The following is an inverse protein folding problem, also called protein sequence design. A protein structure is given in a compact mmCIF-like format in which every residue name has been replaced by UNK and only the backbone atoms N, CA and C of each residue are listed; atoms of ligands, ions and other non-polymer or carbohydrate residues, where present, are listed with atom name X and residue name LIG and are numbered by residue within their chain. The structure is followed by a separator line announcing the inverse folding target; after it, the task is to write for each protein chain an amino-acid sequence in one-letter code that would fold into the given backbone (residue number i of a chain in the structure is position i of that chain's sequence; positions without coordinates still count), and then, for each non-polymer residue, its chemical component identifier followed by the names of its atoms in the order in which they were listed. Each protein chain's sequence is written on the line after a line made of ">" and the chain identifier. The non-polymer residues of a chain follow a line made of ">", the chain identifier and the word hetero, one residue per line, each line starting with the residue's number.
data_IF_638137694784
#
_entry.id   IF_638137694784
#
_cell.length_a   1.000
_cell.length_b   1.000
_cell.length_c   1.000
_cell.angle_alpha   90.00
_cell.angle_beta   90.00
_cell.angle_gamma   90.00
#
_symmetry.space_group_name_H-M   'P 1'
#
loop_
_entity.id
_entity.type
_entity.pdbx_description
1 polymer ?
#
# COMPACT_ATOMS: atom_id res chain seq x y z
N UNK A 1 -85.38 -3.71 -43.89
CA UNK A 1 -84.54 -2.49 -43.63
C UNK A 1 -83.50 -2.45 -42.43
N UNK A 2 -84.56 -2.50 -41.05
CA UNK A 2 -84.48 -2.50 -39.51
C UNK A 2 -83.75 -3.40 -38.90
N UNK A 3 -84.11 -4.70 -39.41
CA UNK A 3 -83.28 -5.59 -38.62
C UNK A 3 -81.60 -5.81 -38.47
N UNK A 4 -81.51 -5.13 -39.88
CA UNK A 4 -79.68 -5.52 -40.18
C UNK A 4 -78.80 -3.99 -39.24
N UNK A 5 -79.72 -3.05 -39.06
CA UNK A 5 -78.98 -2.18 -38.09
C UNK A 5 -78.82 -2.17 -36.46
N UNK A 6 -79.78 -3.03 -35.87
CA UNK A 6 -79.27 -3.39 -34.89
C UNK A 6 -78.58 -4.26 -34.11
N UNK A 7 -78.23 -5.12 -35.29
CA UNK A 7 -76.80 -6.47 -35.03
C UNK A 7 -75.63 -5.56 -35.42
N UNK A 8 -75.71 -4.78 -35.54
CA UNK A 8 -74.26 -3.89 -35.90
C UNK A 8 -73.93 -2.96 -34.90
N UNK A 9 -74.76 -2.49 -33.85
CA UNK A 9 -74.59 -1.55 -32.79
C UNK A 9 -74.41 -2.32 -31.98
N UNK A 10 -74.79 -3.88 -31.60
CA UNK A 10 -74.82 -4.88 -30.32
C UNK A 10 -73.42 -5.27 -30.14
N UNK A 11 -72.66 -5.37 -32.10
CA UNK A 11 -71.28 -6.16 -32.24
C UNK A 11 -70.48 -4.76 -31.96
N UNK A 12 -70.86 -3.79 -31.63
CA UNK A 12 -69.56 -2.68 -31.66
C UNK A 12 -69.94 -2.28 -30.14
N UNK A 13 -70.39 -2.57 -29.26
CA UNK A 13 -70.53 -2.03 -27.78
C UNK A 13 -70.31 -3.43 -27.10
N UNK A 14 -69.72 -4.86 -27.72
CA UNK A 14 -69.42 -5.67 -27.12
C UNK A 14 -67.70 -5.80 -27.46
N UNK A 15 -67.60 -5.44 -28.54
CA UNK A 15 -65.97 -4.93 -28.89
C UNK A 15 -65.01 -3.80 -27.93
N UNK A 16 -65.68 -2.47 -27.52
CA UNK A 16 -65.50 -1.71 -26.72
C UNK A 16 -65.45 -1.96 -25.18
N UNK A 17 -66.05 -3.37 -25.27
CA UNK A 17 -66.40 -3.29 -23.38
C UNK A 17 -65.45 -4.21 -22.83
N UNK A 18 -64.91 -5.31 -24.70
CA UNK A 18 -63.82 -6.02 -24.77
C UNK A 18 -62.08 -5.36 -24.75
N UNK A 19 -62.03 -4.52 -25.13
CA UNK A 19 -60.81 -3.41 -25.35
C UNK A 19 -60.74 -2.59 -24.10
N UNK A 20 -61.41 -2.12 -23.42
CA UNK A 20 -61.53 -1.55 -22.10
C UNK A 20 -60.73 -2.34 -20.88
N UNK A 21 -60.90 -4.25 -20.97
CA UNK A 21 -60.24 -4.74 -19.73
C UNK A 21 -58.83 -5.10 -19.62
N UNK A 22 -58.58 -5.35 -21.07
CA UNK A 22 -57.69 -5.17 -21.60
C UNK A 22 -56.20 -4.56 -21.12
N UNK A 23 -56.49 -3.13 -21.51
CA UNK A 23 -56.25 -2.01 -21.33
C UNK A 23 -56.20 -1.34 -19.61
N UNK A 24 -56.93 -2.45 -18.51
CA UNK A 24 -56.91 -1.84 -17.64
C UNK A 24 -55.82 -3.17 -16.70
N UNK A 25 -55.43 -4.15 -17.19
CA UNK A 25 -54.57 -4.91 -16.84
C UNK A 25 -52.93 -4.79 -17.39
N UNK A 26 -52.68 -3.80 -18.34
CA UNK A 26 -51.74 -3.68 -18.92
C UNK A 26 -51.28 -1.67 -18.32
N UNK A 27 -51.97 -1.47 -17.69
CA UNK A 27 -51.74 -0.36 -16.99
C UNK A 27 -51.52 -0.52 -15.63
N UNK A 28 -52.13 -1.55 -14.93
CA UNK A 28 -51.68 -1.87 -13.52
C UNK A 28 -49.96 -2.59 -13.52
N UNK A 29 -49.51 -3.29 -14.56
CA UNK A 29 -48.07 -3.74 -15.08
C UNK A 29 -46.97 -2.73 -14.91
N UNK A 30 -47.53 -1.15 -15.90
CA UNK A 30 -46.87 -0.08 -16.00
C UNK A 30 -47.09 0.75 -14.85
N UNK A 31 -48.23 0.15 -13.88
CA UNK A 31 -48.07 1.39 -12.68
C UNK A 31 -47.33 0.83 -11.31
N UNK A 32 -46.98 -0.71 -11.52
CA UNK A 32 -46.01 -1.89 -10.70
C UNK A 32 -44.36 -1.13 -10.99
N UNK A 33 -44.25 -0.63 -12.53
CA UNK A 33 -42.65 -0.12 -12.91
C UNK A 33 -42.50 1.04 -12.33
N UNK A 34 -43.34 2.05 -12.21
CA UNK A 34 -43.21 3.73 -11.77
C UNK A 34 -42.86 3.53 -10.67
N UNK A 35 -43.21 2.24 -9.81
CA UNK A 35 -43.40 2.75 -7.98
C UNK A 35 -42.20 2.26 -6.97
N UNK A 36 -40.96 1.64 -8.24
CA UNK A 36 -39.52 1.07 -7.73
C UNK A 36 -38.72 2.24 -8.15
N UNK A 37 -39.03 3.12 -8.88
CA UNK A 37 -37.58 3.84 -8.87
C UNK A 37 -37.64 4.65 -7.38
N UNK A 38 -37.64 4.51 -5.91
CA UNK A 38 -37.07 4.98 -5.25
C UNK A 38 -35.43 4.33 -5.25
N UNK A 39 -34.58 4.30 -6.72
CA UNK A 39 -33.82 4.15 -6.45
C UNK A 39 -33.17 5.25 -5.31
N UNK A 40 -32.75 4.00 -4.39
CA UNK A 40 -31.68 4.48 -3.35
C UNK A 40 -30.26 5.32 -4.01
N UNK A 41 -30.20 6.70 -4.34
CA UNK A 41 -29.44 7.49 -4.81
C UNK A 41 -28.08 6.85 -3.82
N UNK A 42 -27.25 6.28 -4.73
CA UNK A 42 -25.96 6.19 -4.39
C UNK A 42 -25.26 7.70 -3.86
N UNK A 43 -24.88 7.50 -2.85
CA UNK A 43 -24.41 9.22 -2.79
C UNK A 43 -23.27 9.15 -3.96
N UNK A 44 -23.68 10.08 -4.72
CA UNK A 44 -23.09 10.82 -5.96
C UNK A 44 -21.36 10.36 -5.31
N UNK A 45 -20.16 9.77 -5.99
CA UNK A 45 -19.37 9.87 -5.40
C UNK A 45 -18.81 10.97 -5.62
N UNK A 46 -18.85 11.88 -5.05
CA UNK A 46 -18.04 13.60 -5.25
C UNK A 46 -16.81 13.22 -5.51
N UNK A 47 -16.54 13.16 -6.84
CA UNK A 47 -14.99 13.24 -7.12
C UNK A 47 -14.13 14.37 -6.64
N UNK A 48 -14.14 13.94 -5.76
CA UNK A 48 -13.11 14.23 -4.49
C UNK A 48 -12.00 14.15 -4.90
N UNK A 49 -11.15 14.08 -6.20
CA UNK A 49 -9.98 14.23 -6.53
C UNK A 49 -9.54 15.66 -5.63
N UNK A 50 -8.63 15.61 -4.62
CA UNK A 50 -8.19 16.86 -4.44
C UNK A 50 -7.39 17.28 -5.87
N UNK A 51 -8.06 18.21 -5.92
CA UNK A 51 -7.90 19.13 -7.17
C UNK A 51 -5.51 19.06 -6.42
N UNK A 52 -5.22 18.81 -7.96
CA UNK A 52 -3.74 19.26 -7.47
C UNK A 52 -2.93 19.83 -7.58
N UNK A 53 -2.93 20.71 -6.13
CA UNK A 53 -3.05 22.08 -6.05
C UNK A 53 -1.35 22.31 -6.59
N UNK A 54 -1.42 22.68 -7.89
CA UNK A 54 -0.83 23.17 -8.93
C UNK A 54 0.17 24.71 -8.66
N UNK A 55 0.28 24.69 -7.02
CA UNK A 55 1.15 26.08 -6.79
C UNK A 55 2.47 25.83 -7.18
N UNK A 56 2.58 26.02 -8.65
CA UNK A 56 3.58 26.25 -8.74
C UNK A 56 4.38 27.78 -7.99
N UNK A 57 4.73 27.47 -6.99
CA UNK A 57 5.39 28.11 -5.50
C UNK A 57 6.63 27.88 -5.93
N UNK A 58 7.81 28.39 -6.54
CA UNK A 58 8.73 28.96 -6.75
C UNK A 58 9.23 28.77 -5.24
N UNK A 59 9.13 27.80 -4.40
CA UNK A 59 9.93 27.75 -2.59
C UNK A 59 11.71 27.81 -2.99
N UNK A 60 12.29 28.74 -2.53
CA UNK A 60 13.38 28.83 -2.52
C UNK A 60 13.80 27.23 -1.34
N UNK A 61 15.16 27.29 -2.09
CA UNK A 61 15.95 26.27 -1.65
C UNK A 61 15.72 25.42 -0.58
N UNK A 62 15.05 24.82 -0.04
CA UNK A 62 13.97 24.53 1.71
C UNK A 62 15.11 22.94 1.62
N UNK A 63 15.36 23.10 2.91
CA UNK A 63 16.45 22.06 3.56
C UNK A 63 15.40 21.22 4.15
N UNK A 64 15.46 20.03 3.87
CA UNK A 64 14.60 18.62 4.45
C UNK A 64 15.21 18.35 5.60
N UNK A 65 14.70 18.29 6.57
CA UNK A 65 14.34 17.56 7.42
C UNK A 65 13.86 15.86 7.78
N UNK A 66 14.54 15.18 8.74
CA UNK A 66 13.72 13.93 8.82
C UNK A 66 12.40 14.14 8.69
N UNK A 67 12.08 14.39 9.75
CA UNK A 67 10.77 14.83 10.97
C UNK A 67 9.52 15.65 9.39
N UNK A 68 10.21 16.36 8.75
CA UNK A 68 9.32 17.20 7.53
C UNK A 68 8.72 15.67 6.25
N UNK A 69 10.33 15.22 5.84
CA UNK A 69 10.32 14.49 4.85
C UNK A 69 9.43 13.11 5.65
N UNK A 70 9.34 12.29 6.52
CA UNK A 70 8.21 11.70 6.82
C UNK A 70 7.04 12.38 7.11
N UNK A 71 6.55 13.40 7.27
CA UNK A 71 5.10 14.09 7.52
C UNK A 71 4.75 13.76 6.00
N UNK A 72 5.64 14.51 4.71
CA UNK A 72 5.53 14.94 3.65
C UNK A 72 5.35 13.37 2.87
N UNK A 73 6.04 12.08 3.28
CA UNK A 73 5.12 10.97 2.60
C UNK A 73 4.16 10.76 2.90
N UNK A 74 4.13 10.77 4.73
CA UNK A 74 3.07 10.32 4.83
C UNK A 74 1.52 10.76 4.34
N UNK A 75 1.70 11.90 3.94
CA UNK A 75 0.17 12.87 3.80
C UNK A 75 0.38 12.78 1.81
N UNK A 76 1.50 12.31 1.49
CA UNK A 76 1.92 12.88 -0.18
C UNK A 76 1.72 11.53 -1.02
N UNK A 77 2.25 10.16 -0.61
CA UNK A 77 2.44 9.17 -0.75
C UNK A 77 1.27 8.17 -1.48
N UNK A 78 1.52 8.11 -3.13
CA UNK A 78 0.45 7.46 -3.63
C UNK A 78 -0.29 6.13 -3.29
N UNK A 79 0.96 5.47 -2.74
CA UNK A 79 0.85 4.01 -1.76
C UNK A 79 -0.27 4.06 -1.02
N UNK A 80 -0.01 4.80 -0.06
CA UNK A 80 -1.31 5.15 0.85
C UNK A 80 -2.47 5.64 0.63
N UNK A 81 -2.70 6.43 -0.43
CA UNK A 81 -3.85 7.05 -1.04
C UNK A 81 -4.20 5.64 -1.75
N UNK A 82 -3.45 4.49 -2.64
CA UNK A 82 -4.59 3.24 -2.84
C UNK A 82 -5.16 2.81 -1.61
N UNK A 83 -3.69 2.16 -0.72
CA UNK A 83 -4.44 1.48 0.73
C UNK A 83 -5.24 2.14 0.89
N UNK A 84 -5.46 3.40 1.38
CA UNK A 84 -7.18 4.15 1.65
C UNK A 84 -8.40 3.80 1.32
N UNK A 85 -8.24 3.78 -0.81
CA UNK A 85 -8.79 3.44 -1.46
C UNK A 85 -9.77 1.98 -1.14
N UNK A 86 -8.57 1.20 -0.99
CA UNK A 86 -8.95 -0.35 -0.87
C UNK A 86 -10.08 -0.63 0.31
N UNK A 87 -9.84 0.03 1.57
CA UNK A 87 -10.64 0.18 2.41
C UNK A 87 -12.18 0.76 2.32
N UNK A 88 -12.20 1.77 1.46
CA UNK A 88 -13.65 2.30 1.13
C UNK A 88 -14.28 0.70 -0.30
N UNK A 89 -13.26 0.19 -1.27
CA UNK A 89 -13.66 -0.58 -1.71
C UNK A 89 -14.42 -1.85 -0.68
N UNK A 90 -13.29 -2.05 -0.15
CA UNK A 90 -13.84 -3.10 1.36
C UNK A 90 -15.06 -3.18 1.89
N UNK A 91 -15.14 -1.55 2.17
CA UNK A 91 -16.51 -1.08 3.03
C UNK A 91 -17.73 -1.32 1.78
N UNK A 92 -17.78 -1.21 0.49
CA UNK A 92 -18.81 -1.59 -0.14
C UNK A 92 -19.28 -3.48 -0.35
N UNK A 93 -18.11 -3.76 0.13
CA UNK A 93 -18.35 -5.35 0.65
C UNK A 93 -19.38 -6.00 1.88
N UNK A 94 -18.93 -4.84 2.52
CA UNK A 94 -20.05 -5.01 3.63
C UNK A 94 -20.79 -4.48 3.59
N UNK A 95 -21.60 -3.45 3.01
CA UNK A 95 -22.64 -2.65 2.76
C UNK A 95 -23.23 -3.73 1.67
N UNK A 96 -22.56 -4.61 0.80
CA UNK A 96 -23.17 -5.89 -0.08
C UNK A 96 -23.50 -7.17 0.89
N UNK A 97 -22.44 -7.37 1.47
CA UNK A 97 -22.92 -8.90 2.62
C UNK A 97 -23.96 -8.08 3.23
N UNK A 98 -24.66 -6.80 3.86
CA UNK A 98 -25.84 -6.75 4.68
C UNK A 98 -26.97 -6.50 3.86
N UNK A 99 -27.22 -6.69 2.40
CA UNK A 99 -28.32 -7.21 1.51
C UNK A 99 -28.78 -7.96 1.32
N UNK A 100 -30.03 -7.66 1.60
CA UNK A 100 -30.93 -9.01 1.35
C UNK A 100 -31.59 -9.60 -0.09
N UNK A 101 -31.69 -11.09 -0.24
CA UNK A 101 -32.20 -11.43 -1.69
C UNK A 101 -33.21 -10.74 -1.99
N UNK A 102 -33.29 -9.96 -3.14
CA UNK A 102 -34.74 -9.43 -4.01
C UNK A 102 -35.64 -10.15 -3.86
N UNK A 103 -36.73 -9.63 -3.99
CA UNK A 103 -37.89 -11.15 -4.23
C UNK A 103 -37.97 -10.93 -6.05
N UNK A 104 -38.67 -12.02 -6.40
CA UNK A 104 -38.51 -12.21 -7.81
C UNK A 104 -39.89 -12.15 -8.47
N UNK A 105 -40.08 -11.62 -9.63
CA UNK A 105 -41.43 -11.25 -10.02
C UNK A 105 -41.42 -12.76 -10.95
N UNK A 106 -42.50 -13.43 -11.33
CA UNK A 106 -42.43 -14.79 -12.08
C UNK A 106 -43.89 -14.74 -12.64
N UNK A 107 -43.97 -14.72 -14.26
CA UNK A 107 -45.38 -14.65 -14.32
C UNK A 107 -45.04 -16.36 -15.70
N UNK A 108 -45.96 -17.03 -15.48
CA UNK A 108 -46.15 -17.90 -16.33
C UNK A 108 -47.18 -18.23 -16.89
N UNK A 109 -46.80 -18.76 -18.25
CA UNK A 109 -48.56 -19.11 -19.29
C UNK A 109 -48.30 -20.30 -19.07
N UNK A 110 -49.29 -21.14 -18.85
CA UNK A 110 -49.95 -22.54 -19.38
C UNK A 110 -50.97 -22.64 -20.25
N UNK A 111 -50.79 -23.34 -20.85
CA UNK A 111 -51.67 -23.73 -22.48
C UNK A 111 -51.71 -23.30 -23.32
N UNK A 112 -50.96 -23.36 -24.91
CA UNK A 112 -51.33 -22.27 -25.42
C UNK A 112 -52.95 -22.21 -26.54
N UNK A 113 -53.63 -23.09 -26.00
CA UNK A 113 -55.21 -23.06 -26.37
C UNK A 113 -56.15 -21.89 -26.16
N UNK A 114 -56.64 -21.22 -26.15
CA UNK A 114 -57.37 -19.90 -25.70
C UNK A 114 -58.29 -20.52 -25.14
N UNK A 115 -59.01 -21.72 -24.94
CA UNK A 115 -60.08 -22.24 -24.13
C UNK A 115 -59.15 -22.75 -22.92
N UNK A 116 -58.14 -23.52 -22.39
CA UNK A 116 -57.60 -23.81 -21.25
C UNK A 116 -56.57 -23.08 -20.90
N UNK A 117 -56.34 -21.93 -21.51
CA UNK A 117 -55.11 -21.25 -21.19
C UNK A 117 -55.03 -20.45 -19.52
N UNK A 118 -54.35 -20.93 -18.94
CA UNK A 118 -54.30 -20.20 -17.83
C UNK A 118 -52.56 -19.14 -17.21
N UNK A 119 -53.00 -17.85 -16.94
CA UNK A 119 -52.16 -17.29 -16.52
C UNK A 119 -51.57 -17.00 -15.33
N UNK A 120 -50.22 -17.16 -14.74
CA UNK A 120 -50.11 -16.83 -13.64
C UNK A 120 -48.99 -15.52 -13.22
N UNK A 121 -49.30 -14.10 -11.90
CA UNK A 121 -48.33 -13.74 -11.62
C UNK A 121 -47.80 -13.63 -10.33
N UNK A 122 -47.09 -14.19 -10.38
CA UNK A 122 -46.37 -14.46 -8.31
C UNK A 122 -45.01 -13.93 -8.22
N UNK A 123 -45.26 -13.27 -6.81
CA UNK A 123 -43.59 -12.49 -6.04
C UNK A 123 -42.76 -13.96 -5.37
N UNK A 124 -41.64 -14.66 -5.76
CA UNK A 124 -40.93 -14.97 -4.64
C UNK A 124 -40.55 -14.30 -3.82
N UNK A 125 -40.46 -14.53 -2.78
CA UNK A 125 -39.78 -13.72 -1.48
C UNK A 125 -38.52 -15.27 -1.15
N UNK A 126 -37.48 -15.34 -1.59
CA UNK A 126 -36.36 -15.85 -0.64
C UNK A 126 -36.40 -15.24 0.67
N UNK A 127 -35.98 -16.12 1.51
CA UNK A 127 -35.73 -15.62 3.23
C UNK A 127 -34.50 -16.65 3.60
N UNK A 128 -33.55 -16.12 3.56
CA UNK A 128 -32.24 -16.87 4.16
C UNK A 128 -32.24 -17.50 5.50
N UNK A 129 -32.09 -18.23 5.56
CA UNK A 129 -31.79 -19.47 6.81
C UNK A 129 -30.37 -19.50 7.26
N UNK A 130 -30.55 -19.89 8.69
CA UNK A 130 -29.19 -20.78 8.59
C UNK A 130 -27.43 -19.67 9.43
N UNK A 131 -28.62 -18.46 9.26
CA UNK A 131 -27.62 -17.20 10.06
C UNK A 131 -26.68 -16.77 8.84
N UNK A 132 -26.66 -16.83 7.11
CA UNK A 132 -26.54 -17.14 6.08
C UNK A 132 -25.97 -15.10 5.80
N UNK A 133 -26.54 -14.48 6.09
CA UNK A 133 -26.58 -12.90 6.19
C UNK A 133 -25.20 -12.49 6.96
N UNK A 134 -25.39 -12.90 8.14
CA UNK A 134 -24.90 -12.51 9.99
C UNK A 134 -23.40 -12.68 9.35
N UNK A 135 -23.34 -14.60 8.63
CA UNK A 135 -21.86 -14.56 8.22
C UNK A 135 -21.24 -13.92 7.16
N UNK A 136 -22.05 -13.44 6.31
CA UNK A 136 -21.29 -12.93 4.92
C UNK A 136 -20.92 -11.34 5.55
N UNK A 137 -21.46 -10.88 6.65
CA UNK A 137 -21.94 -9.56 6.96
C UNK A 137 -20.43 -9.56 7.86
N UNK A 138 -19.95 -10.35 8.64
CA UNK A 138 -18.92 -10.72 9.46
C UNK A 138 -17.47 -11.32 8.74
N UNK A 139 -17.77 -11.95 7.49
CA UNK A 139 -16.91 -12.32 6.62
C UNK A 139 -15.97 -10.79 5.93
N UNK A 140 -16.94 -9.82 6.02
CA UNK A 140 -16.84 -8.67 5.16
C UNK A 140 -15.79 -7.74 5.70
N UNK A 141 -16.42 -7.64 7.04
CA UNK A 141 -15.69 -6.82 8.32
C UNK A 141 -14.32 -7.48 8.15
N UNK A 142 -14.22 -8.46 8.60
CA UNK A 142 -13.18 -8.96 8.51
C UNK A 142 -11.85 -8.79 7.48
N UNK A 143 -12.91 -8.73 6.54
CA UNK A 143 -12.12 -8.13 5.10
C UNK A 143 -11.71 -6.68 5.06
N UNK A 144 -12.51 -5.68 5.71
CA UNK A 144 -12.33 -4.53 5.89
C UNK A 144 -11.46 -4.17 6.97
N UNK A 145 -11.10 -5.03 8.05
CA UNK A 145 -10.38 -5.00 9.07
C UNK A 145 -9.18 -5.60 8.79
N UNK A 146 -8.87 -6.52 7.55
CA UNK A 146 -7.35 -6.75 6.78
C UNK A 146 -6.94 -5.61 6.02
N UNK A 147 -7.78 -4.66 5.50
CA UNK A 147 -7.81 -3.59 4.59
C UNK A 147 -6.99 -2.59 5.57
N UNK A 148 -7.88 -2.29 6.22
CA UNK A 148 -7.34 -1.38 7.65
C UNK A 148 -5.90 -1.42 8.27
N UNK A 149 -5.32 -2.95 8.64
CA UNK A 149 -4.42 -3.00 9.06
C UNK A 149 -3.32 -3.01 7.96
N UNK A 150 -3.34 -3.37 6.71
CA UNK A 150 -3.15 -2.54 5.28
C UNK A 150 -2.63 -1.93 5.45
N UNK A 151 -3.07 -0.91 5.84
CA UNK A 151 -2.59 0.66 5.21
C UNK A 151 -2.08 0.74 6.18
N UNK A 152 -1.87 0.57 7.76
CA UNK A 152 -1.07 0.41 8.81
C UNK A 152 0.58 0.13 8.80
N UNK A 153 0.13 -1.11 8.32
CA UNK A 153 1.74 -2.15 7.28
C UNK A 153 2.55 -0.52 6.43
N UNK A 154 1.52 -0.36 5.58
CA UNK A 154 2.18 0.58 4.19
C UNK A 154 2.64 1.95 5.02
N UNK A 155 2.16 2.72 5.86
CA UNK A 155 2.78 3.46 6.79
C UNK A 155 3.82 3.28 7.39
N UNK A 156 4.15 1.90 8.14
CA UNK A 156 5.46 1.78 8.67
C UNK A 156 6.20 1.35 7.63
N UNK A 157 5.90 0.66 6.62
CA UNK A 157 6.96 0.78 5.42
C UNK A 157 7.67 2.10 4.50
N UNK A 158 6.55 2.44 4.01
CA UNK A 158 6.68 4.15 3.96
C UNK A 158 7.74 4.77 4.88
N UNK A 159 7.82 4.46 5.96
CA UNK A 159 8.36 5.20 7.40
C UNK A 159 9.75 4.99 7.43
N UNK A 160 9.86 3.71 7.35
CA UNK A 160 11.22 2.82 6.86
C UNK A 160 11.80 3.44 6.08
N UNK A 161 11.28 3.58 4.55
CA UNK A 161 11.70 3.29 3.45
C UNK A 161 12.05 4.86 3.20
N UNK A 162 11.46 6.12 4.16
CA UNK A 162 11.77 7.48 4.15
C UNK A 162 13.42 7.67 5.32
N UNK A 163 13.30 7.19 6.37
CA UNK A 163 14.02 7.07 7.18
C UNK A 163 15.50 6.64 6.12
N UNK A 164 15.03 5.01 5.87
CA UNK A 164 16.70 5.08 5.33
C UNK A 164 16.90 6.08 4.08
N UNK A 165 15.89 6.10 3.39
CA UNK A 165 16.66 7.13 2.15
C UNK A 165 16.64 8.52 2.60
N UNK A 166 16.79 8.95 3.56
CA UNK A 166 16.91 10.24 3.77
C UNK A 166 18.64 10.52 4.66
N UNK A 167 19.05 9.34 5.69
CA UNK A 167 20.28 8.89 6.11
C UNK A 167 21.16 8.83 4.84
N UNK A 168 20.31 7.48 3.71
CA UNK A 168 21.65 7.62 2.42
C UNK A 168 21.94 8.63 1.88
N UNK A 169 21.03 9.90 1.28
CA UNK A 169 20.72 10.81 0.63
C UNK A 169 21.71 11.97 1.85
N UNK A 170 21.89 12.25 2.99
CA UNK A 170 22.70 12.69 3.87
C UNK A 170 23.87 12.27 3.80
N UNK A 171 24.21 10.96 3.84
CA UNK A 171 25.95 10.28 3.46
C UNK A 171 26.30 10.76 2.25
N UNK A 172 25.62 10.43 1.50
CA UNK A 172 25.97 11.10 -0.25
C UNK A 172 26.29 12.08 -0.51
N UNK A 173 25.22 13.13 -0.02
CA UNK A 173 25.46 14.70 -0.06
C UNK A 173 27.00 14.54 1.10
N UNK A 174 27.52 14.19 1.88
CA UNK A 174 28.80 14.64 2.60
C UNK A 174 29.90 14.04 1.49
N UNK A 175 29.33 12.73 0.87
CA UNK A 175 30.69 11.89 -0.04
C UNK A 175 30.84 12.90 -1.05
N UNK A 176 29.85 13.74 -1.86
CA UNK A 176 29.97 15.00 -2.95
C UNK A 176 30.68 15.85 -2.51
N UNK A 177 30.63 16.38 -1.20
CA UNK A 177 31.66 17.43 -0.35
C UNK A 177 32.70 16.96 -0.19
N UNK A 178 32.89 15.67 -0.16
CA UNK A 178 34.25 15.06 0.60
C UNK A 178 35.16 15.29 -0.78
N UNK A 179 34.71 14.44 -2.25
CA UNK A 179 35.20 14.50 -3.33
C UNK A 179 35.60 15.89 -3.76
N UNK A 180 34.69 16.64 -3.51
CA UNK A 180 34.82 18.25 -4.15
C UNK A 180 35.71 18.56 -3.53
N UNK A 181 36.16 18.67 -2.57
CA UNK A 181 37.22 18.72 -1.42
C UNK A 181 38.44 18.52 -1.74
N UNK A 182 38.47 16.90 -2.68
CA UNK A 182 39.64 16.49 -3.17
C UNK A 182 40.23 16.52 -4.47
N UNK A 183 39.22 16.76 -5.09
CA UNK A 183 39.74 18.18 -6.33
C UNK A 183 40.39 19.64 -6.07
N UNK A 184 39.68 19.80 -5.54
CA UNK A 184 40.74 21.24 -5.01
C UNK A 184 41.85 21.11 -4.88
N UNK A 185 42.32 20.51 -3.63
CA UNK A 185 43.23 19.36 -3.21
C UNK A 185 44.77 18.81 -4.36
N UNK A 186 43.38 18.04 -5.35
CA UNK A 186 44.59 17.35 -6.28
C UNK A 186 45.04 18.49 -7.37
N UNK A 187 44.10 19.18 -7.42
CA UNK A 187 45.06 20.67 -8.50
C UNK A 187 45.81 21.64 -8.10
N UNK A 188 45.69 22.42 -6.51
CA UNK A 188 46.78 22.94 -5.93
C UNK A 188 48.25 22.06 -5.85
N UNK A 189 48.24 20.54 -5.67
CA UNK A 189 49.01 19.97 -5.63
C UNK A 189 49.81 19.87 -7.09
N UNK A 190 49.07 19.37 -8.13
CA UNK A 190 49.67 19.78 -9.69
C UNK A 190 50.23 21.18 -10.18
N UNK A 191 48.98 21.89 -9.42
CA UNK A 191 49.96 23.29 -9.62
C UNK A 191 51.27 23.39 -9.41
N UNK A 192 51.49 23.13 -8.21
CA UNK A 192 52.91 23.07 -7.06
C UNK A 192 54.06 22.37 -7.84
N UNK A 193 53.50 21.01 -8.13
CA UNK A 193 53.98 20.11 -9.03
C UNK A 193 54.54 20.83 -10.22
N UNK A 194 53.89 21.21 -10.98
CA UNK A 194 54.25 22.06 -12.81
C UNK A 194 55.32 23.19 -12.15
N UNK A 195 55.00 23.89 -11.24
CA UNK A 195 55.59 24.89 -10.64
C UNK A 195 57.15 24.53 -10.59
N UNK A 196 57.78 23.41 -9.79
CA UNK A 196 58.95 22.73 -9.59
C UNK A 196 59.62 21.94 -10.75
N UNK A 197 58.43 21.28 -11.70
CA UNK A 197 59.14 21.24 -13.01
C UNK A 197 59.53 22.34 -13.75
N UNK A 198 58.93 23.37 -13.75
CA UNK A 198 59.38 24.45 -14.58
C UNK A 198 60.61 25.66 -14.02
N UNK A 199 60.90 24.42 -12.62
CA UNK A 199 62.17 25.71 -12.11
C UNK A 199 63.42 24.50 -12.38
N UNK A 200 62.85 23.45 -13.00
CA UNK A 200 64.01 22.14 -13.00
C UNK A 200 64.19 21.29 -11.55
N UNK A 201 63.48 21.63 -11.21
CA UNK A 201 63.58 20.51 -9.41
C UNK A 201 63.13 19.29 -9.25
N UNK A 202 62.46 19.02 -10.30
CA UNK A 202 61.58 17.89 -10.60
C UNK A 202 61.21 17.62 -11.84
N UNK A 203 61.04 15.73 -12.56
CA UNK A 203 61.04 15.41 -13.42
C UNK A 203 59.66 15.83 -14.49
N UNK A 204 59.58 16.45 -15.39
CA UNK A 204 58.19 16.14 -16.50
C UNK A 204 57.33 14.99 -16.13
N UNK A 205 57.96 14.24 -16.07
CA UNK A 205 57.15 12.48 -15.88
C UNK A 205 56.35 12.98 -14.30
N UNK A 206 56.72 13.14 -13.49
CA UNK A 206 55.63 13.92 -12.05
C UNK A 206 54.22 14.61 -12.41
N UNK A 207 55.17 15.68 -12.88
CA UNK A 207 53.71 16.58 -13.11
C UNK A 207 52.25 16.04 -14.40
N UNK A 208 53.35 14.99 -15.41
CA UNK A 208 52.31 13.95 -16.08
C UNK A 208 51.37 12.93 -14.64
N UNK A 209 52.15 12.34 -14.00
CA UNK A 209 51.67 11.70 -12.80
C UNK A 209 51.12 12.48 -11.91
N UNK A 210 51.18 14.01 -11.53
CA UNK A 210 49.93 14.26 -10.74
C UNK A 210 48.61 15.08 -11.97
N UNK A 211 48.66 15.67 -12.93
CA UNK A 211 47.37 15.54 -14.12
C UNK A 211 46.88 14.22 -13.94
N UNK A 212 47.14 13.17 -14.51
CA UNK A 212 46.65 11.69 -14.33
C UNK A 212 45.59 11.33 -13.33
N UNK A 213 46.69 12.13 -11.61
CA UNK A 213 46.02 11.67 -10.56
C UNK A 213 44.34 12.31 -10.29
N UNK A 214 44.94 14.01 -10.54
CA UNK A 214 43.58 14.97 -10.82
C UNK A 214 42.80 14.60 -11.65
N UNK A 215 42.69 14.08 -13.08
CA UNK A 215 41.76 13.32 -13.33
C UNK A 215 41.18 12.57 -12.88
N UNK A 216 41.95 11.29 -12.59
CA UNK A 216 41.31 10.27 -11.69
C UNK A 216 40.29 10.66 -10.61
N UNK A 217 40.72 11.69 -9.22
CA UNK A 217 39.70 12.27 -8.35
C UNK A 217 38.46 13.27 -9.33
N UNK A 218 39.25 13.93 -10.55
CA UNK A 218 37.41 14.51 -10.97
C UNK A 218 36.80 13.62 -11.59
N UNK A 219 36.93 12.20 -11.85
CA UNK A 219 35.82 11.36 -12.25
C UNK A 219 35.09 10.43 -10.98
N UNK A 220 36.24 11.02 -9.76
CA UNK A 220 35.65 10.42 -8.46
C UNK A 220 34.27 11.09 -8.12
N UNK A 221 34.35 12.51 -8.28
CA UNK A 221 33.47 13.63 -8.17
C UNK A 221 32.13 13.50 -9.26
N UNK A 222 32.23 13.23 -10.04
CA UNK A 222 31.45 12.93 -11.16
C UNK A 222 30.51 12.19 -10.92
N UNK A 223 31.04 11.03 -10.26
CA UNK A 223 30.70 9.73 -9.78
C UNK A 223 29.51 9.73 -8.72
N UNK A 224 29.84 10.37 -7.73
CA UNK A 224 29.87 11.04 -6.37
C UNK A 224 28.50 11.65 -6.39
N UNK A 225 28.77 13.04 -7.09
CA UNK A 225 27.88 13.49 -7.55
C UNK A 225 26.14 13.25 -8.56
N UNK A 226 26.89 12.15 -9.27
CA UNK A 226 25.56 11.09 -9.63
C UNK A 226 24.74 10.45 -8.60
N UNK A 227 25.31 9.58 -7.56
CA UNK A 227 24.97 8.70 -6.77
C UNK A 227 24.15 9.99 -5.73
N UNK A 228 24.59 11.10 -5.35
CA UNK A 228 23.98 12.02 -4.47
C UNK A 228 22.80 12.62 -5.42
N UNK A 229 22.86 12.22 -6.65
CA UNK A 229 21.39 13.30 -7.51
C UNK A 229 20.68 11.99 -7.36
N UNK A 230 20.72 10.78 -7.89
CA UNK A 230 19.93 9.42 -7.15
C UNK A 230 19.53 9.39 -6.20
N UNK A 231 20.05 9.49 -5.05
CA UNK A 231 19.79 9.37 -4.02
C UNK A 231 18.76 10.24 -3.29
N UNK A 232 18.68 11.74 -4.07
CA UNK A 232 18.15 12.52 -3.35
C UNK A 232 16.51 12.40 -4.62
N UNK A 233 16.93 11.87 -5.88
CA UNK A 233 15.83 11.49 -6.67
C UNK A 233 14.49 10.33 -5.76
N UNK A 234 15.36 9.39 -5.17
CA UNK A 234 14.88 8.62 -4.80
C UNK A 234 14.02 8.60 -3.81
N UNK A 235 14.62 9.32 -2.64
CA UNK A 235 13.97 10.41 -1.19
C UNK A 235 12.84 11.12 -2.02
N UNK A 236 13.35 11.91 -3.02
CA UNK A 236 11.84 12.46 -3.53
C UNK A 236 10.52 11.99 -4.51
N UNK A 237 10.55 10.63 -4.67
CA UNK A 237 9.86 9.95 -5.24
C UNK A 237 9.06 9.33 -4.03
N UNK A 238 9.34 8.95 -3.07
CA UNK A 238 8.44 8.65 -1.48
C UNK A 238 7.85 9.67 -1.36
N UNK A 239 8.82 10.76 -1.10
CA UNK A 239 7.29 12.03 -0.95
C UNK A 239 6.30 12.66 -1.76
N UNK A 240 6.28 11.52 -2.65
CA UNK A 240 5.10 11.38 -4.23
C UNK A 240 5.74 12.80 -4.83
N UNK A 241 6.83 13.41 -5.13
CA UNK A 241 7.71 14.61 -5.66
C UNK A 241 8.15 14.11 -6.66
N UNK A 242 8.12 14.60 -8.16
CA UNK A 242 9.03 14.43 -9.44
C UNK A 242 9.00 15.35 -9.86
N UNK A 243 9.74 16.25 -10.42
CA UNK A 243 10.97 16.04 -9.62
C UNK A 243 11.21 16.24 -8.37
N UNK A 244 12.33 16.36 -7.42
CA UNK A 244 13.06 16.85 -6.12
C UNK A 244 12.60 18.32 -5.86
N UNK A 245 11.76 18.49 -4.46
CA UNK A 245 11.48 19.78 -4.67
C UNK A 245 12.25 20.48 -3.55
N UNK A 246 13.29 19.75 -2.88
CA UNK A 246 14.29 20.21 -1.54
C UNK A 246 15.56 20.10 -2.84
N UNK A 247 16.31 20.62 -2.00
CA UNK A 247 18.02 20.90 -2.22
C UNK A 247 19.06 20.56 -1.66
N UNK A 248 18.92 20.14 -0.32
CA UNK A 248 19.29 19.81 0.71
C UNK A 248 18.97 19.26 1.98
N UNK A 249 19.47 18.04 2.11
CA UNK A 249 18.85 17.24 3.76
C UNK A 249 20.06 17.51 4.74
N UNK A 250 18.93 17.82 5.68
CA UNK A 250 19.54 18.47 6.88
C UNK A 250 19.45 17.50 7.77
N UNK A 251 20.83 16.88 9.15
CA UNK A 251 20.29 16.26 9.96
C UNK A 251 21.68 16.05 10.21
N UNK A 252 21.78 14.73 11.34
CA UNK A 252 22.83 14.21 12.50
C UNK A 252 22.89 12.79 12.08
N UNK A 253 23.94 12.72 10.85
CA UNK A 253 23.92 10.84 10.34
C UNK A 253 25.02 10.05 11.39
N UNK A 254 25.92 11.01 12.52
CA UNK A 254 26.57 10.42 12.97
C UNK A 254 25.95 9.94 14.51
N UNK A 255 24.23 10.31 14.99
CA UNK A 255 23.70 9.99 15.92
C UNK A 255 23.52 8.69 15.68
N UNK A 256 23.91 7.32 15.89
CA UNK A 256 24.08 6.10 15.75
C UNK A 256 22.26 5.74 16.62
N UNK A 257 21.06 4.85 16.05
CA UNK A 257 20.72 4.40 16.51
C UNK A 257 20.77 3.34 17.40
N UNK A 258 19.70 3.08 18.62
CA UNK A 258 20.07 2.39 19.56
C UNK A 258 19.77 0.57 19.30
N UNK A 259 20.51 -0.13 19.58
CA UNK A 259 20.01 -1.78 19.41
C UNK A 259 19.12 -1.99 20.36
N UNK A 260 17.87 -2.71 20.04
CA UNK A 260 16.95 -2.80 20.95
C UNK A 260 17.27 -4.24 21.78
N UNK A 261 17.03 -4.26 22.75
CA UNK A 261 17.23 -5.47 24.37
C UNK A 261 16.12 -6.01 23.40
N UNK A 262 16.55 -7.19 24.06
CA UNK A 262 15.69 -8.80 23.03
C UNK A 262 14.25 -8.68 23.82
N UNK A 263 14.32 -8.25 25.14
CA UNK A 263 12.18 -8.30 25.72
C UNK A 263 11.98 -7.04 24.79
N UNK A 264 12.27 -6.20 24.81
CA UNK A 264 11.56 -4.82 23.86
C UNK A 264 11.58 -5.55 22.50
N UNK A 265 12.43 -6.60 22.17
CA UNK A 265 11.87 -7.20 20.57
C UNK A 265 11.01 -8.22 20.50
N UNK A 266 10.90 -8.46 21.56
CA UNK A 266 9.88 -10.10 22.39
C UNK A 266 8.27 -8.82 21.97
N UNK A 267 8.41 -7.98 22.84
CA UNK A 267 7.08 -7.48 23.03
C UNK A 267 6.63 -6.85 22.12
N UNK A 268 7.53 -6.07 21.13
CA UNK A 268 6.59 -5.41 20.19
C UNK A 268 6.74 -6.51 19.20
N UNK A 269 7.16 -7.78 18.88
CA UNK A 269 6.80 -9.00 18.46
C UNK A 269 5.41 -9.18 18.19
N UNK A 270 4.95 -9.34 19.61
CA UNK A 270 3.66 -9.72 19.76
C UNK A 270 2.53 -8.76 19.08
N UNK A 271 3.07 -7.41 19.15
CA UNK A 271 2.29 -6.63 18.32
C UNK A 271 2.46 -6.08 16.87
N UNK A 272 3.42 -6.67 16.35
CA UNK A 272 3.90 -6.63 15.04
C UNK A 272 2.45 -6.70 13.61
N UNK A 273 2.23 -5.03 13.13
CA UNK A 273 1.56 -5.21 12.14
C UNK A 273 1.55 -6.48 11.24
N UNK A 274 2.64 -7.01 11.14
CA UNK A 274 2.68 -8.18 9.85
C UNK A 274 2.19 -9.25 10.41
N UNK A 275 2.12 -9.58 11.83
CA UNK A 275 1.37 -10.63 12.37
C UNK A 275 0.07 -10.01 12.62
N UNK A 276 -0.21 -9.35 12.76
CA UNK A 276 -1.46 -8.55 12.95
C UNK A 276 -2.04 -8.76 11.85
N UNK A 277 -1.91 -8.40 10.67
CA UNK A 277 -2.91 -8.78 9.36
C UNK A 277 -2.59 -10.12 9.30
N UNK A 278 -1.25 -11.15 9.53
CA UNK A 278 -1.72 -12.76 9.20
C UNK A 278 -2.92 -13.29 10.37
N UNK A 279 -3.16 -12.35 11.59
CA UNK A 279 -4.13 -12.96 12.76
C UNK A 279 -5.61 -12.52 11.91
N UNK A 280 -5.82 -11.62 11.22
CA UNK A 280 -7.03 -11.24 10.87
C UNK A 280 -7.37 -12.12 9.45
N UNK A 281 -6.44 -12.90 8.83
CA UNK A 281 -6.36 -12.97 7.74
C UNK A 281 -7.15 -15.06 8.26
N UNK A 282 -6.45 -14.90 9.48
CA UNK A 282 -6.86 -16.70 10.40
C UNK A 282 -8.08 -16.18 10.63
N UNK A 283 -8.81 -15.41 11.38
CA UNK A 283 -9.79 -14.64 11.49
C UNK A 283 -10.96 -14.56 10.26
N UNK A 284 -10.92 -14.27 9.06
CA UNK A 284 -11.65 -14.06 8.03
C UNK A 284 -11.80 -15.53 7.57
N UNK A 285 -10.77 -16.55 7.26
CA UNK A 285 -10.95 -17.93 6.76
C UNK A 285 -11.87 -18.61 8.25
N UNK A 286 -11.87 -18.45 9.21
CA UNK A 286 -12.57 -19.04 10.03
C UNK A 286 -13.74 -18.70 9.89
N UNK A 287 -14.22 -17.05 9.73
CA UNK A 287 -15.93 -16.77 9.19
C UNK A 287 -16.01 -17.17 7.95
N UNK A 288 -14.72 -17.46 6.93
CA UNK A 288 -15.79 -18.14 5.90
C UNK A 288 -15.97 -19.84 5.90
N UNK A 289 -15.49 -20.81 6.98
CA UNK A 289 -15.91 -21.59 7.44
C UNK A 289 -17.07 -21.62 8.02
N UNK A 290 -18.24 -20.42 8.48
CA UNK A 290 -19.41 -20.47 9.29
C UNK A 290 -19.97 -19.90 8.05
N UNK A 291 -19.51 -18.87 6.85
CA UNK A 291 -20.36 -19.09 5.55
C UNK A 291 -20.62 -20.52 5.00
N UNK A 292 -19.84 -21.62 4.86
CA UNK A 292 -19.76 -22.49 4.41
C UNK A 292 -20.98 -23.57 4.91
N UNK A 293 -20.90 -23.06 6.63
CA UNK A 293 -21.49 -24.16 7.32
C UNK A 293 -22.65 -23.87 7.04
N UNK A 294 -23.24 -21.92 7.24
CA UNK A 294 -24.58 -21.60 6.89
C UNK A 294 -25.61 -22.19 5.53
N UNK A 295 -24.45 -22.16 4.92
CA UNK A 295 -24.93 -22.98 3.31
C UNK A 295 -25.92 -23.97 3.45
N UNK A 296 -25.11 -24.77 4.48
CA UNK A 296 -26.42 -26.42 4.34
C UNK A 296 -27.15 -26.51 5.30
N UNK A 297 -27.86 -25.08 5.61
CA UNK A 297 -29.61 -25.33 5.92
C UNK A 297 -30.07 -24.30 4.82
N UNK A 298 -31.13 -25.16 4.15
CA UNK A 298 -31.60 -24.01 3.01
C UNK A 298 -32.56 -23.04 3.35
N UNK A 299 -32.87 -22.36 2.55
CA UNK A 299 -33.33 -21.26 1.92
C UNK A 299 -35.02 -21.78 2.03
N UNK A 300 -35.83 -20.67 2.60
CA UNK A 300 -37.57 -20.83 2.15
C UNK A 300 -37.94 -19.60 1.61
N UNK A 301 -38.35 -20.21 0.12
CA UNK A 301 -39.29 -19.15 -0.47
C UNK A 301 -40.48 -19.39 0.00
N UNK A 302 -40.92 -17.97 -0.06
CA UNK A 302 -42.81 -17.78 0.20
C UNK A 302 -42.67 -17.00 -1.42
N UNK A 303 -43.73 -17.87 -1.81
CA UNK A 303 -44.47 -17.31 -3.45
C UNK A 303 -46.14 -16.65 -2.98
N UNK A 304 -46.49 -15.77 -3.40
CA UNK A 304 -47.47 -15.30 -3.11
C UNK A 304 -48.12 -14.61 -4.78
N UNK A 305 -49.34 -15.15 -5.19
CA UNK A 305 -49.68 -15.03 -6.70
C UNK A 305 -50.86 -14.77 -7.05
N UNK A 306 -51.70 -14.42 -8.29
CA UNK A 306 -52.81 -14.92 -8.69
C UNK A 306 -52.87 -15.87 -9.96
N UNK A 307 -53.53 -16.54 -10.29
CA UNK A 307 -53.59 -17.87 -11.10
C UNK A 307 -55.11 -17.30 -12.12
N UNK A 308 -55.51 -17.17 -13.40
CA UNK A 308 -56.20 -17.22 -13.84
C UNK A 308 -56.25 -17.80 -14.87
N UNK A 309 -57.45 -19.00 -14.51
CA UNK A 309 -57.70 -19.78 -15.84
C UNK A 309 -58.78 -19.28 -16.75
N UNK A 310 -58.45 -19.42 -17.53
CA UNK A 310 -60.04 -18.87 -18.90
C UNK A 310 -61.34 -19.77 -18.60
N UNK A 311 -61.36 -21.17 -18.17
CA UNK A 311 -62.32 -21.82 -18.28
C UNK A 311 -63.12 -21.84 -16.94
N UNK A 312 -62.68 -20.94 -15.50
CA UNK A 312 -62.76 -20.70 -14.63
C UNK A 312 -63.65 -19.57 -14.88
N UNK A 313 -63.12 -18.41 -15.60
CA UNK A 313 -62.89 -16.89 -15.92
C UNK A 313 -63.00 -16.39 -14.46
N UNK A 314 -62.52 -16.49 -13.50
CA UNK A 314 -61.93 -15.98 -12.63
C UNK A 314 -61.10 -15.89 -11.97
N UNK A 315 -60.14 -15.27 -10.74
CA UNK A 315 -59.07 -14.87 -10.14
C UNK A 315 -59.04 -16.03 -9.01
N UNK A 316 -57.67 -16.54 -8.85
CA UNK A 316 -57.70 -17.69 -7.62
C UNK A 316 -56.42 -17.06 -7.27
N UNK A 317 -56.16 -17.17 -5.55
CA UNK A 317 -55.41 -16.88 -5.19
C UNK A 317 -54.22 -18.10 -5.33
N UNK A 318 -52.88 -17.46 -5.12
CA UNK A 318 -52.16 -18.83 -5.17
C UNK A 318 -51.05 -18.34 -3.93
N UNK A 319 -50.84 -19.29 -2.80
CA UNK A 319 -49.54 -19.07 -1.91
C UNK A 319 -48.69 -20.61 -1.87
N UNK A 320 -47.87 -19.79 -1.92
CA UNK A 320 -46.31 -21.33 -1.77
C UNK A 320 -45.45 -21.33 -0.93
N UNK A 321 -45.26 -22.10 -0.49
CA UNK A 321 -43.79 -22.33 -0.18
C UNK A 321 -42.85 -22.74 -0.75
N UNK A 322 -41.75 -22.99 -0.60
CA UNK A 322 -40.66 -23.82 -1.24
C UNK A 322 -39.02 -23.64 -0.92
N UNK A 323 -38.92 -25.12 0.06
CA UNK A 323 -37.84 -25.39 0.38
C UNK A 323 -36.69 -26.50 -0.29
N UNK A 324 -35.69 -26.47 -0.68
CA UNK A 324 -34.79 -27.24 -1.36
C UNK A 324 -34.11 -28.16 -0.16
N UNK A 325 -34.54 -29.66 -0.56
CA UNK A 325 -34.15 -31.11 0.35
C UNK A 325 -32.63 -30.99 -0.13
N UNK A 326 -31.58 -30.92 0.64
CA UNK A 326 -30.26 -31.15 0.86
C UNK A 326 -29.80 -32.94 0.88
N UNK A 327 -30.35 -33.64 0.06
CA UNK A 327 -30.29 -35.03 0.11
C UNK A 327 -29.01 -35.59 -0.49
N UNK A 328 -28.86 -35.04 -1.49
CA UNK A 328 -27.41 -35.21 -1.68
C UNK A 328 -25.96 -34.33 -1.89
N UNK A 329 -25.96 -32.97 -2.28
CA UNK A 329 -25.53 -31.69 -1.90
C UNK A 329 -25.73 -31.26 -0.15
N UNK A 330 -24.81 -31.08 0.57
CA UNK A 330 -24.62 -30.97 1.62
C UNK A 330 -24.15 -29.63 2.04
N UNK A 331 -23.50 -29.40 1.10
CA UNK A 331 -22.11 -28.37 0.86
C UNK A 331 -20.91 -28.77 1.69
N UNK A 332 -20.90 -29.88 1.97
CA UNK A 332 -20.34 -30.78 2.62
C UNK A 332 -18.49 -30.58 2.40
N UNK A 333 -18.51 -30.37 0.92
CA UNK A 333 -16.65 -30.15 -0.29
C UNK A 333 -16.42 -29.12 -0.14
N UNK A 334 -17.56 -28.08 0.10
CA UNK A 334 -17.32 -26.45 0.22
C UNK A 334 -16.78 -26.47 1.62
N UNK A 335 -17.25 -27.09 2.32
CA UNK A 335 -17.23 -26.70 4.19
C UNK A 335 -15.75 -27.17 4.48
N UNK A 336 -15.20 -28.98 4.05
CA UNK A 336 -14.27 -29.09 4.27
C UNK A 336 -12.75 -28.24 3.81
N UNK A 337 -13.08 -27.65 2.24
CA UNK A 337 -11.92 -26.74 1.55
C UNK A 337 -12.01 -25.99 2.82
N UNK A 338 -13.09 -25.06 3.19
CA UNK A 338 -12.67 -24.13 3.92
C UNK A 338 -12.21 -24.36 4.99
N UNK A 339 -12.45 -25.30 5.88
CA UNK A 339 -11.92 -26.07 7.43
C UNK A 339 -9.93 -26.18 6.74
N UNK A 340 -9.86 -26.29 5.52
CA UNK A 340 -8.25 -26.83 5.12
C UNK A 340 -7.71 -25.48 5.07
N UNK A 341 -8.26 -24.78 4.51
CA UNK A 341 -7.93 -22.89 4.15
C UNK A 341 -7.92 -22.36 5.42
N UNK A 342 -8.84 -22.82 6.19
CA UNK A 342 -8.08 -22.06 7.58
C UNK A 342 -7.25 -22.60 8.54
N UNK A 343 -7.57 -24.27 8.26
CA UNK A 343 -5.99 -24.73 9.42
C UNK A 343 -4.66 -24.69 8.40
N UNK A 344 -4.71 -24.41 6.66
CA UNK A 344 -3.92 -23.74 6.49
C UNK A 344 -3.24 -22.19 6.56
N UNK A 345 -4.12 -21.53 6.81
CA UNK A 345 -4.12 -20.08 7.30
C UNK A 345 -3.39 -20.25 8.86
N UNK A 346 -3.71 -20.84 9.57
CA UNK A 346 -2.90 -21.20 10.82
C UNK A 346 -1.41 -21.66 10.86
N UNK A 347 -1.31 -22.63 9.86
CA UNK A 347 0.19 -22.92 10.03
C UNK A 347 1.16 -22.06 9.11
N UNK A 348 0.47 -20.79 8.45
CA UNK A 348 1.24 -19.63 7.86
C UNK A 348 1.42 -18.95 8.79
N UNK A 349 0.09 -18.66 9.76
CA UNK A 349 0.95 -18.05 11.11
C UNK A 349 2.04 -18.14 11.53
N UNK A 350 2.17 -19.41 11.98
CA UNK A 350 3.09 -20.04 12.73
C UNK A 350 4.74 -19.87 11.90
N UNK A 351 4.64 -20.65 10.65
CA UNK A 351 5.60 -20.08 10.22
C UNK A 351 6.31 -18.78 9.63
N UNK A 352 5.20 -17.99 9.64
CA UNK A 352 5.35 -15.99 9.88
C UNK A 352 5.97 -15.69 10.89
N UNK A 353 5.57 -16.09 11.88
CA UNK A 353 6.27 -15.82 13.35
C UNK A 353 7.40 -16.52 13.52
N UNK A 354 7.88 -17.77 13.23
CA UNK A 354 9.46 -18.15 13.18
C UNK A 354 10.51 -17.50 12.55
N UNK A 355 9.73 -17.13 11.07
CA UNK A 355 10.66 -16.20 9.94
C UNK A 355 10.70 -14.76 10.70
N UNK A 356 9.83 -13.93 11.06
CA UNK A 356 9.98 -12.76 11.37
C UNK A 356 10.82 -12.68 12.86
N UNK A 357 10.58 -13.33 13.38
CA UNK A 357 11.43 -13.67 14.88
C UNK A 357 12.77 -13.81 14.59
N UNK A 358 13.70 -14.67 13.62
CA UNK A 358 14.49 -14.85 12.87
C UNK A 358 15.44 -13.21 12.16
N UNK A 359 14.11 -12.52 11.36
CA UNK A 359 14.71 -11.74 10.54
C UNK A 359 15.47 -10.69 11.79
N UNK A 360 14.36 -10.45 12.17
CA UNK A 360 14.68 -9.14 13.49
C UNK A 360 15.82 -9.30 14.77
N UNK A 361 16.19 -10.76 14.59
CA UNK A 361 17.30 -11.32 15.61
C UNK A 361 18.30 -10.89 14.44
N UNK A 362 18.34 -11.48 13.29
CA UNK A 362 19.71 -11.53 12.60
C UNK A 362 19.80 -9.58 12.11
N UNK A 363 18.47 -8.70 12.11
CA UNK A 363 19.04 -7.35 11.81
C UNK A 363 19.71 -7.23 12.83
N UNK A 364 19.32 -7.22 13.99
CA UNK A 364 19.25 -6.43 15.33
C UNK A 364 21.21 -6.85 15.49
N UNK A 365 21.81 -7.85 15.30
CA UNK A 365 22.88 -8.74 15.33
C UNK A 365 23.96 -7.83 14.04
N UNK A 366 23.22 -7.39 12.91
CA UNK A 366 24.06 -7.03 11.85
C UNK A 366 24.08 -5.45 12.52
N UNK A 367 22.99 -4.59 13.20
CA UNK A 367 22.85 -3.60 13.99
C UNK A 367 24.22 -3.02 14.98
N UNK A 368 24.00 -4.40 15.47
CA UNK A 368 25.20 -4.14 16.53
C UNK A 368 26.38 -4.45 15.66
N UNK A 369 27.08 -5.30 14.71
CA UNK A 369 27.84 -5.39 14.18
C UNK A 369 28.53 -4.28 13.40
N UNK A 370 27.39 -3.79 13.13
CA UNK A 370 27.75 -2.18 12.15
C UNK A 370 28.04 -1.02 13.31
N UNK A 371 27.50 -0.69 14.60
CA UNK A 371 28.08 -0.03 15.70
C UNK A 371 29.30 0.02 16.07
N UNK A 372 30.03 -1.38 16.10
CA UNK A 372 30.90 -1.68 16.22
C UNK A 372 31.95 -1.73 15.21
N UNK A 373 31.76 -1.79 13.76
CA UNK A 373 32.35 -1.19 12.79
C UNK A 373 32.56 0.38 13.21
N UNK A 374 31.35 0.91 12.66
CA UNK A 374 31.66 2.90 13.04
C UNK A 374 32.54 2.97 14.37
N UNK A 375 32.33 2.58 15.11
CA UNK A 375 33.49 3.11 16.65
C UNK A 375 34.21 3.11 16.38
N UNK A 376 35.29 1.36 15.97
CA UNK A 376 36.18 1.16 15.43
C UNK A 376 36.99 2.33 14.30
N UNK A 377 36.32 2.14 13.16
CA UNK A 377 36.82 3.66 12.12
C UNK A 377 36.32 5.26 13.00
N UNK A 378 35.46 5.50 13.88
CA UNK A 378 35.72 6.75 14.41
C UNK A 378 36.52 7.12 15.39
N UNK A 379 37.00 6.01 16.08
CA UNK A 379 38.35 5.88 17.14
C UNK A 379 39.56 5.83 16.58
N UNK A 380 39.72 4.96 15.92
CA UNK A 380 41.14 4.29 15.46
C UNK A 380 41.70 4.93 13.78
N UNK A 381 40.24 4.05 12.87
CA UNK A 381 41.14 4.50 11.60
C UNK A 381 41.22 5.52 11.04
N UNK A 382 39.76 6.53 11.33
CA UNK A 382 39.84 8.08 10.64
C UNK A 382 40.89 9.20 11.50
N UNK A 383 40.67 8.99 12.88
CA UNK A 383 42.08 9.85 13.54
C UNK A 383 43.71 8.99 13.06
N UNK A 384 43.78 8.18 12.87
CA UNK A 384 45.19 7.62 11.91
C UNK A 384 45.27 8.34 10.54
N UNK A 385 44.19 7.88 9.46
CA UNK A 385 44.36 8.16 8.19
C UNK A 385 44.34 9.62 7.85
N UNK A 386 43.92 10.54 9.33
CA UNK A 386 43.79 11.88 8.99
C UNK A 386 45.15 12.52 9.09
N UNK A 387 45.58 12.12 10.35
CA UNK A 387 47.08 12.27 11.07
C UNK A 387 48.19 11.85 9.93
N UNK A 388 48.14 10.75 9.30
CA UNK A 388 48.98 10.52 8.37
C UNK A 388 48.84 11.66 6.69
N UNK A 389 47.35 11.55 6.97
CA UNK A 389 47.14 12.48 5.33
C UNK A 389 48.03 14.07 6.00
N UNK A 390 47.39 14.59 7.29
CA UNK A 390 48.09 15.87 7.59
C UNK A 390 49.60 15.79 7.69
N UNK A 391 50.53 15.11 7.72
CA UNK A 391 51.71 14.40 8.04
C UNK A 391 52.44 14.86 6.45
N UNK A 392 51.76 13.98 5.74
CA UNK A 392 52.03 13.98 4.08
C UNK A 392 51.86 15.18 3.39
N UNK A 393 51.15 15.91 3.74
CA UNK A 393 50.85 17.10 3.31
C UNK A 393 51.57 18.44 3.69
N UNK A 394 52.21 18.13 4.76
CA UNK A 394 53.04 19.46 5.82
C UNK A 394 54.55 18.73 5.21
N UNK A 395 54.82 17.55 5.04
CA UNK A 395 56.02 16.98 4.78
C UNK A 395 56.36 17.50 2.67
N UNK A 396 55.19 16.85 2.09
CA UNK A 396 55.46 17.77 1.13
C UNK A 396 55.77 19.17 0.71
N UNK A 397 54.82 20.04 1.60
CA UNK A 397 55.00 21.31 1.64
C UNK A 397 56.88 21.87 1.64
N UNK A 398 57.17 20.87 2.98
CA UNK A 398 58.75 21.34 3.32
C UNK A 398 59.58 20.31 2.27
N UNK A 399 58.90 19.71 1.12
CA UNK A 399 60.03 18.93 -0.22
C UNK A 399 60.68 18.08 0.27
N UNK A 400 60.01 17.42 2.01
CA UNK A 400 60.51 16.03 2.46
C UNK A 400 59.90 14.51 2.04
N UNK A 401 58.64 14.89 1.15
CA UNK A 401 57.66 13.71 0.93
C UNK A 401 57.38 13.97 -0.86
N UNK A 402 57.39 13.07 -1.55
CA UNK A 402 56.79 13.07 -2.64
C UNK A 402 55.38 13.38 -2.94
N UNK A 403 55.17 14.43 -4.22
CA UNK A 403 53.41 14.07 -4.31
C UNK A 403 52.83 12.86 -4.31
N UNK A 404 53.04 11.51 -4.55
CA UNK A 404 52.41 10.73 -4.42
C UNK A 404 52.32 9.71 -2.81
N UNK A 405 53.20 10.20 -1.93
CA UNK A 405 52.75 10.41 -1.06
C UNK A 405 51.62 10.18 -0.23
N UNK A 406 51.36 12.06 -0.67
CA UNK A 406 50.43 12.71 -0.29
C UNK A 406 49.01 12.24 -1.04
N UNK A 407 49.21 11.70 -2.09
CA UNK A 407 48.19 11.72 -2.90
C UNK A 407 47.67 9.94 -2.24
N UNK A 408 48.57 9.21 -2.18
CA UNK A 408 48.44 7.47 -1.65
C UNK A 408 47.90 7.97 -0.12
N UNK A 409 48.32 9.11 0.57
CA UNK A 409 47.56 9.50 2.12
C UNK A 409 46.19 10.07 2.19
N UNK A 410 46.00 10.86 1.35
CA UNK A 410 44.72 11.35 0.95
C UNK A 410 43.97 10.37 0.58
N UNK A 411 43.96 9.35 -0.44
CA UNK A 411 43.16 8.30 -1.20
C UNK A 411 42.87 7.24 0.22
N UNK A 412 43.81 6.95 1.28
CA UNK A 412 43.31 6.20 2.68
C UNK A 412 42.35 7.10 3.53
N UNK A 413 42.70 8.23 4.01
CA UNK A 413 42.13 9.00 4.32
C UNK A 413 40.63 9.13 4.13
N UNK A 414 40.27 9.20 2.68
CA UNK A 414 39.36 9.86 1.98
C UNK A 414 38.38 8.42 1.75
N UNK A 415 38.98 7.07 1.56
CA UNK A 415 38.11 5.65 1.73
C UNK A 415 37.54 5.44 3.11
N UNK A 416 38.75 5.63 4.19
CA UNK A 416 37.97 5.65 5.18
C UNK A 416 36.88 6.45 5.72
N UNK A 417 36.72 7.66 5.20
CA UNK A 417 35.66 8.33 6.03
C UNK A 417 34.55 8.25 5.03
N UNK A 418 34.42 7.39 3.68
CA UNK A 418 33.32 7.39 2.48
C UNK A 418 32.69 5.48 3.35
N UNK A 419 33.84 5.20 3.76
CA UNK A 419 33.29 4.05 4.55
C UNK A 419 32.55 4.15 5.99
N UNK A 420 33.31 4.89 6.53
CA UNK A 420 32.90 5.32 7.92
C UNK A 420 30.75 5.95 7.30
N UNK A 421 31.03 6.97 6.55
CA UNK A 421 29.39 7.34 6.14
C UNK A 421 28.36 6.20 5.58
N UNK A 422 29.47 5.50 4.77
CA UNK A 422 28.37 4.02 4.32
C UNK A 422 27.77 3.23 5.71
N UNK A 423 28.63 3.16 6.46
CA UNK A 423 28.80 2.33 7.75
C UNK A 423 27.13 2.88 8.39
N UNK A 424 28.01 4.23 9.01
CA UNK A 424 26.67 5.40 9.11
C UNK A 424 25.18 5.13 8.44
N UNK A 425 25.00 5.28 7.21
CA UNK A 425 24.01 5.00 6.57
C UNK A 425 23.34 3.50 6.77
N UNK A 426 24.14 2.72 6.51
CA UNK A 426 23.70 1.65 6.92
C UNK A 426 23.34 1.17 8.55
N UNK A 427 23.43 1.28 9.25
CA UNK A 427 23.35 1.07 10.61
C UNK A 427 21.71 2.30 10.99
N UNK A 428 21.70 3.36 10.32
CA UNK A 428 20.02 3.81 10.19
C UNK A 428 19.09 2.83 9.10
N UNK A 429 19.74 2.11 8.52
CA UNK A 429 18.79 1.24 7.38
C UNK A 429 18.69 0.12 8.17
N UNK A 430 19.42 -0.66 8.66
CA UNK A 430 18.98 -1.54 9.60
C UNK A 430 18.44 -1.51 10.71
N UNK A 431 18.37 -0.16 11.16
CA UNK A 431 17.08 0.08 12.57
C UNK A 431 15.90 0.39 11.87
N UNK A 432 15.76 1.06 10.67
CA UNK A 432 14.51 1.75 10.38
C UNK A 432 13.30 0.04 9.80
N UNK A 433 14.96 -1.31 9.17
CA UNK A 433 14.49 -2.34 8.72
C UNK A 433 13.62 -2.79 10.33
N UNK A 434 13.89 -3.13 11.35
CA UNK A 434 13.72 -3.65 12.59
C UNK A 434 12.58 -2.65 12.38
N UNK A 435 12.36 -1.61 12.81
CA UNK A 435 11.24 -0.91 13.31
C UNK A 435 10.03 -1.20 12.61
N UNK A 436 10.42 -1.02 10.97
CA UNK A 436 9.89 -1.68 9.81
C UNK A 436 8.34 -3.28 10.16
N UNK A 437 9.74 -3.65 10.85
CA UNK A 437 9.35 -5.57 11.22
C UNK A 437 8.19 -5.12 12.28
N UNK A 438 8.73 -4.71 13.42
CA UNK A 438 8.79 -4.43 14.48
C UNK A 438 7.20 -3.63 15.59
N UNK A 439 7.09 -2.56 13.91
CA UNK A 439 6.17 -1.28 14.27
C UNK A 439 7.35 -0.28 14.94
N UNK A 440 6.45 1.03 15.14
CA UNK A 440 7.24 1.73 15.52
C UNK A 440 7.67 1.79 17.25
N UNK A 441 8.76 2.39 17.52
CA UNK A 441 9.27 2.17 19.20
C UNK A 441 8.47 3.42 19.37
N UNK A 442 7.99 3.39 20.80
CA UNK A 442 7.08 4.72 21.41
C UNK A 442 8.52 5.33 22.22
N UNK A 443 9.31 5.79 21.75
CA UNK A 443 10.31 6.20 22.53
C UNK A 443 10.30 7.76 21.38
N UNK A 444 9.74 7.23 19.50
CA UNK A 444 10.01 8.11 18.62
C UNK A 444 8.10 9.02 19.03
N UNK A 445 7.37 8.36 19.60
CA UNK A 445 6.24 8.86 19.21
C UNK A 445 5.60 9.78 20.09
N UNK A 446 6.18 10.49 21.14
CA UNK A 446 6.05 11.06 22.19
C UNK A 446 7.13 12.36 22.41
N UNK A 447 7.17 13.17 20.95
CA UNK A 447 7.68 14.87 20.64
C UNK A 447 6.00 15.47 20.23
N UNK A 448 4.99 15.82 21.30
CA UNK A 448 4.41 16.92 21.24
C UNK A 448 4.90 18.13 20.65
N UNK A 449 4.91 18.14 19.22
CA UNK A 449 4.45 19.53 18.29
C UNK A 449 4.58 20.79 19.60
N UNK A 450 6.10 21.27 20.38
CA UNK A 450 5.87 22.51 20.96
C UNK A 450 5.63 23.55 20.24
N UNK A 451 4.18 24.21 21.17
CA UNK A 451 3.52 25.39 19.96
C UNK A 451 4.20 26.14 20.88
N UNK A 452 5.25 27.07 19.99
CA UNK A 452 5.60 28.62 20.41
C UNK A 452 5.29 29.08 18.45
#
# INVERSE_FOLDING_TARGET
>A
MLKSRQNQKRRKSVSVLRASKVAAATSLLVALTAGVAFAQALPAAQDNRPAAKSGLQSEAATILTLQKAVALALDGNLDLAVARREIEATQGQVIQGQARPNPELAYSLEDQRAATRTQSVQINLPVEMGGKRAARITTAERGRDIAVEELNLRRVEIRAAVVAAFFETLAEQERAALAGASVDLAKRATDAVAKRVAAGKVSPVEETKARVAEAGVRVELAQAQSEQRNARARLASLLGANPPRFTLVSGNVEELPAVPSLDNVQQRLSTSPTLRRMQLEVERRRSLVDVERSKRIPDVTFSLGVKRPTELQRDQLLFGVSVPLPLFDRNQGNLLEALKREDKARDELQALNMRVSTDVLQARERLESIRGEVEVLQRDVLPGAKSAYDAATVGFENGKFNFLEVLDAQRTYFAAKSQYLKALAEAHRTAADIDRVLGESGANATQPANKE
#
